data_IF_147604838404
#
_entry.id   IF_147604838404
#
_cell.length_a   1.000
_cell.length_b   1.000
_cell.length_c   1.000
_cell.angle_alpha   90.00
_cell.angle_beta   90.00
_cell.angle_gamma   90.00
#
_symmetry.space_group_name_H-M   'P 1'
#
loop_
_entity.id
_entity.type
_entity.pdbx_description
1 polymer ?
#
# COMPACT_ATOMS: atom_id res chain seq x y z
N UNK A 1 12.74 -7.11 -38.44
CA UNK A 1 12.41 -7.18 -37.73
C UNK A 1 12.27 -6.97 -37.10
N UNK A 2 12.28 -7.05 -37.08
CA UNK A 2 12.68 -6.46 -36.18
C UNK A 2 12.34 -6.09 -35.42
N UNK A 3 12.52 -6.36 -35.81
CA UNK A 3 12.85 -5.77 -35.05
C UNK A 3 12.52 -4.99 -34.01
N UNK A 4 12.56 -5.89 -34.36
CA UNK A 4 12.82 -5.06 -33.76
C UNK A 4 12.84 -4.30 -33.14
N UNK A 5 12.43 -4.77 -33.01
CA UNK A 5 12.64 -4.19 -32.38
C UNK A 5 12.63 -3.93 -31.91
N UNK A 6 12.41 -4.16 -31.88
CA UNK A 6 12.49 -3.93 -30.66
C UNK A 6 12.29 -3.75 -30.20
N UNK A 7 12.79 -4.10 -30.56
CA UNK A 7 12.72 -3.52 -29.63
C UNK A 7 12.85 -3.31 -28.51
N UNK A 8 12.84 -2.59 -28.93
CA UNK A 8 12.61 -2.51 -27.75
C UNK A 8 12.32 -2.74 -27.21
N UNK A 9 12.43 -2.43 -27.31
CA UNK A 9 11.78 -2.27 -26.81
C UNK A 9 11.84 -2.86 -26.24
N UNK A 10 12.05 -2.92 -26.91
CA UNK A 10 12.16 -3.40 -26.46
C UNK A 10 11.99 -4.21 -25.99
N UNK A 11 12.89 -3.83 -25.70
CA UNK A 11 12.46 -4.48 -24.99
C UNK A 11 12.40 -4.13 -24.30
N UNK A 12 12.55 -4.15 -24.20
CA UNK A 12 12.42 -3.82 -23.94
C UNK A 12 12.19 -4.18 -23.20
N UNK A 13 12.11 -4.08 -22.90
CA UNK A 13 11.51 -4.02 -22.67
C UNK A 13 10.95 -4.99 -21.70
N UNK A 14 11.32 -5.52 -20.98
CA UNK A 14 10.85 -6.32 -20.57
C UNK A 14 10.81 -6.15 -19.01
N UNK A 15 11.30 -5.18 -18.28
CA UNK A 15 11.47 -4.97 -16.94
C UNK A 15 9.53 -4.67 -16.97
N UNK A 16 8.93 -4.95 -15.63
CA UNK A 16 8.19 -4.60 -15.52
C UNK A 16 7.85 -3.02 -15.05
N UNK A 17 7.10 -1.92 -15.99
CA UNK A 17 6.95 -0.91 -15.43
C UNK A 17 6.57 -0.70 -13.66
N UNK A 18 7.62 -0.14 -13.00
CA UNK A 18 7.16 0.59 -11.10
C UNK A 18 6.70 1.34 -11.75
N UNK A 19 5.38 1.62 -11.28
CA UNK A 19 4.15 2.55 -11.00
C UNK A 19 4.73 3.06 -9.57
N UNK A 20 5.27 4.83 -10.22
CA UNK A 20 5.46 5.50 -8.81
C UNK A 20 3.74 5.92 -8.38
N UNK A 21 3.21 5.78 -7.31
CA UNK A 21 2.12 6.28 -6.61
C UNK A 21 2.68 7.97 -6.36
N UNK A 22 1.53 8.55 -7.05
CA UNK A 22 1.81 10.07 -6.40
C UNK A 22 0.25 10.59 -5.63
N UNK A 23 0.13 12.17 -5.55
CA UNK A 23 -1.36 12.49 -5.18
C UNK A 23 -2.02 12.38 -6.12
N UNK A 24 -1.81 12.62 -7.79
CA UNK A 24 -2.64 12.26 -8.53
C UNK A 24 -3.22 11.28 -8.96
N UNK A 25 -2.61 9.90 -8.75
CA UNK A 25 -3.08 9.11 -9.27
C UNK A 25 -3.33 7.73 -8.25
N UNK A 26 -3.04 8.69 -7.03
CA UNK A 26 -3.44 7.36 -5.38
C UNK A 26 -5.29 7.03 -5.59
N UNK A 27 -6.27 7.87 -5.74
CA UNK A 27 -7.51 7.67 -5.57
C UNK A 27 -7.42 6.36 -6.43
N UNK A 28 -6.86 6.21 -8.06
CA UNK A 28 -6.82 5.50 -9.26
C UNK A 28 -5.77 3.84 -8.59
N UNK A 29 -5.29 4.21 -7.55
CA UNK A 29 -4.67 3.29 -7.26
C UNK A 29 -5.59 2.77 -6.15
N UNK A 30 -6.40 2.88 -5.00
CA UNK A 30 -6.98 2.22 -4.37
C UNK A 30 -8.29 2.08 -4.45
N UNK A 31 -8.48 2.59 -6.27
CA UNK A 31 -10.39 2.00 -6.66
C UNK A 31 -10.92 0.92 -6.65
N UNK A 32 -10.29 -0.20 -6.24
CA UNK A 32 -11.03 -1.63 -6.60
C UNK A 32 -10.33 -2.08 -5.59
N UNK A 33 -11.00 -2.90 -4.82
CA UNK A 33 -10.60 -4.03 -3.90
C UNK A 33 -9.86 -3.85 -3.01
N UNK A 34 -9.15 -4.38 -2.29
CA UNK A 34 -8.83 -4.16 -0.92
C UNK A 34 -7.08 -3.80 -0.98
N UNK A 35 -6.74 -2.97 -0.80
CA UNK A 35 -5.70 -2.33 -1.11
C UNK A 35 -4.88 -2.10 0.26
N UNK A 36 -3.73 -2.35 1.02
CA UNK A 36 -3.34 -1.81 2.13
C UNK A 36 -2.13 -1.42 1.42
N UNK A 37 -1.68 0.29 2.03
CA UNK A 37 -0.49 0.90 1.80
C UNK A 37 0.31 1.29 2.79
N UNK A 38 1.50 0.64 2.41
CA UNK A 38 2.92 1.29 3.56
C UNK A 38 3.15 2.42 3.10
N UNK A 39 3.18 3.20 4.07
CA UNK A 39 3.69 4.60 4.02
C UNK A 39 4.95 4.44 4.72
N UNK A 40 6.31 4.49 3.72
CA UNK A 40 7.93 5.00 4.35
C UNK A 40 8.25 6.75 4.42
N UNK A 41 9.57 6.42 5.17
CA UNK A 41 10.56 7.67 4.80
C UNK A 41 11.22 7.34 4.38
N UNK A 42 12.41 8.31 4.20
CA UNK A 42 13.75 8.08 4.16
C UNK A 42 14.74 8.18 5.73
N UNK A 43 13.89 9.09 6.62
CA UNK A 43 14.73 8.58 7.71
C UNK A 43 13.85 8.09 8.67
N UNK A 44 12.95 6.88 8.23
CA UNK A 44 12.42 5.97 9.62
C UNK A 44 13.64 5.40 10.22
N UNK A 45 13.24 5.05 11.75
CA UNK A 45 13.97 4.31 12.31
C UNK A 45 13.81 3.29 12.36
N UNK A 46 13.06 2.61 11.99
CA UNK A 46 12.93 1.12 11.61
C UNK A 46 12.10 0.46 10.33
N UNK A 47 12.19 -0.61 10.11
CA UNK A 47 11.07 -1.23 9.19
C UNK A 47 10.30 -1.72 9.43
N UNK A 48 8.99 -2.09 8.78
CA UNK A 48 8.60 -3.41 9.16
C UNK A 48 8.55 -4.84 9.35
N UNK A 49 8.31 -5.43 10.06
CA UNK A 49 8.64 -6.42 10.53
C UNK A 49 8.21 -7.42 9.04
N UNK A 50 8.63 -8.26 8.30
CA UNK A 50 8.00 -8.49 6.85
C UNK A 50 6.44 -9.54 7.21
N UNK A 51 7.16 -10.60 8.47
CA UNK A 51 5.99 -11.63 9.32
C UNK A 51 4.88 -10.86 9.33
N UNK A 52 5.03 -9.57 9.24
CA UNK A 52 2.94 -8.83 9.28
C UNK A 52 2.33 -8.98 7.91
N UNK A 53 3.21 -9.25 7.11
CA UNK A 53 2.28 -9.26 6.12
C UNK A 53 1.74 -10.70 5.49
N UNK A 54 2.55 -11.69 6.52
CA UNK A 54 2.52 -13.31 5.92
C UNK A 54 0.85 -13.50 5.83
N UNK A 55 0.40 -14.23 4.80
CA UNK A 55 -1.07 -14.28 4.48
C UNK A 55 -1.93 -13.23 4.47
N UNK A 56 -1.64 -11.71 4.28
CA UNK A 56 -1.97 -10.75 3.95
C UNK A 56 -2.26 -10.52 2.60
N UNK A 57 -0.90 -10.44 1.97
CA UNK A 57 -0.95 -10.67 0.59
C UNK A 57 -1.80 -11.88 0.05
N UNK A 58 -2.71 -11.34 -1.31
CA UNK A 58 -3.77 -11.96 -1.62
C UNK A 58 -5.24 -12.49 -1.09
N UNK A 59 -4.55 -12.57 0.79
CA UNK A 59 -5.95 -12.49 1.00
C UNK A 59 -7.06 -11.64 0.92
N UNK A 60 -8.46 -12.34 0.37
CA UNK A 60 -9.72 -11.99 -0.45
C UNK A 60 -9.12 -10.51 -1.61
N UNK A 61 -8.29 -10.98 -2.04
CA UNK A 61 -7.64 -10.17 -3.16
C UNK A 61 -7.10 -9.03 -2.59
N UNK A 62 -6.53 -9.02 -1.72
CA UNK A 62 -5.69 -7.72 -0.92
C UNK A 62 -4.46 -7.51 -1.68
N UNK A 63 -4.07 -6.15 -1.83
CA UNK A 63 -2.82 -5.95 -2.56
C UNK A 63 -2.49 -5.10 -1.65
N UNK A 64 -1.05 -5.32 -1.52
CA UNK A 64 0.14 -4.23 -0.63
C UNK A 64 1.30 -3.63 -1.83
N UNK A 65 0.77 -2.05 -1.22
CA UNK A 65 2.03 -1.11 -2.06
C UNK A 65 2.29 -0.78 -1.25
N UNK A 66 3.43 -0.08 -1.52
CA UNK A 66 4.66 0.93 -0.63
C UNK A 66 4.83 2.12 -1.30
N UNK A 67 4.61 3.32 -0.42
CA UNK A 67 5.11 4.37 -1.12
C UNK A 67 5.50 5.49 -0.34
N UNK A 68 6.79 5.91 -1.02
CA UNK A 68 7.53 6.89 0.12
C UNK A 68 6.22 8.47 0.53
N UNK A 69 6.41 8.76 1.74
CA UNK A 69 6.13 9.92 1.95
C UNK A 69 5.79 11.21 1.28
N UNK A 70 7.22 11.44 0.65
CA UNK A 70 7.26 12.78 -0.51
C UNK A 70 6.41 12.48 -1.80
N UNK A 71 6.21 11.58 -1.96
CA UNK A 71 5.49 11.08 -3.46
C UNK A 71 3.65 11.20 -3.16
N UNK A 72 3.11 11.36 -1.74
CA UNK A 72 2.09 11.46 -1.14
C UNK A 72 1.99 12.54 -0.35
N UNK A 73 2.35 13.76 -0.19
CA UNK A 73 2.50 14.66 1.15
C UNK A 73 0.63 15.08 0.97
N UNK A 74 0.00 15.34 0.00
CA UNK A 74 -1.87 15.57 0.15
C UNK A 74 -2.01 14.49 0.79
N UNK A 75 -1.84 12.97 0.81
CA UNK A 75 -2.60 11.79 1.34
C UNK A 75 -1.95 11.49 2.26
N UNK A 76 -0.87 11.94 3.10
CA UNK A 76 -0.22 11.43 4.45
C UNK A 76 -0.75 13.20 5.57
N UNK A 77 -0.97 13.87 4.71
CA UNK A 77 -1.54 15.04 5.55
C UNK A 77 -2.84 14.75 5.93
N UNK A 78 -3.41 14.19 5.02
CA UNK A 78 -4.87 14.03 5.02
C UNK A 78 -5.59 13.19 5.77
N UNK A 79 -4.60 11.62 6.12
CA UNK A 79 -4.74 10.96 7.14
C UNK A 79 -4.00 11.03 8.13
N UNK A 80 -2.94 12.24 8.31
CA UNK A 80 -2.26 13.10 10.02
C UNK A 80 -1.59 11.78 9.95
N UNK A 81 -1.20 10.96 9.29
CA UNK A 81 0.48 10.35 9.86
C UNK A 81 1.69 11.29 9.49
N UNK A 82 2.36 11.28 10.95
CA UNK A 82 3.47 11.79 11.13
C UNK A 82 4.58 11.05 11.41
N UNK A 83 4.38 9.65 11.42
CA UNK A 83 5.92 8.75 12.25
C UNK A 83 5.58 7.62 11.19
N UNK A 84 6.76 7.08 10.61
CA UNK A 84 6.50 5.91 9.56
C UNK A 84 7.80 4.96 9.83
N UNK A 85 7.20 3.39 9.57
CA UNK A 85 6.25 3.48 8.26
C UNK A 85 5.05 3.30 9.04
N UNK A 86 4.16 3.76 8.88
CA UNK A 86 2.46 3.70 8.65
C UNK A 86 1.45 3.12 7.68
N UNK A 87 0.80 2.32 8.16
CA UNK A 87 -0.18 1.75 7.23
C UNK A 87 -1.90 1.90 6.69
N UNK A 88 -1.89 1.80 5.75
CA UNK A 88 -3.87 2.33 5.85
C UNK A 88 -4.32 1.41 4.65
N UNK A 89 -5.37 0.76 5.07
CA UNK A 89 -6.35 -0.34 4.41
C UNK A 89 -7.21 0.80 3.37
N UNK A 90 -7.35 0.26 2.44
CA UNK A 90 -8.44 0.59 1.63
C UNK A 90 -9.86 -0.55 1.00
N UNK A 91 -10.76 0.21 0.86
CA UNK A 91 -11.40 -1.29 0.07
C UNK A 91 -12.43 -0.17 -0.47
N UNK A 92 -12.47 -0.43 -2.22
CA UNK A 92 -13.04 0.19 -3.17
C UNK A 92 -13.12 1.78 -3.01
N UNK A 93 -11.97 2.23 -2.70
CA UNK A 93 -11.71 3.50 -2.81
C UNK A 93 -11.80 4.58 -1.63
N UNK A 94 -12.26 3.88 -0.46
CA UNK A 94 -12.77 4.15 0.80
C UNK A 94 -11.65 3.73 1.55
N UNK A 95 -11.05 4.73 2.62
CA UNK A 95 -10.49 4.58 3.80
C UNK A 95 -10.78 3.44 4.78
N UNK A 96 -10.78 2.64 5.23
CA UNK A 96 -11.30 1.69 6.12
C UNK A 96 -10.22 1.63 7.66
N UNK A 97 -8.83 1.51 7.36
CA UNK A 97 -8.48 1.80 8.74
C UNK A 97 -7.08 2.64 8.36
N UNK A 98 -6.33 2.71 9.15
CA UNK A 98 -5.51 3.63 9.70
C UNK A 98 -4.30 3.10 11.10
N UNK A 99 -3.07 2.51 10.44
CA UNK A 99 -2.27 2.09 11.67
C UNK A 99 -1.04 3.07 11.32
N UNK A 100 -1.01 3.83 12.65
CA UNK A 100 -0.14 4.58 12.52
C UNK A 100 1.48 4.25 13.41
N UNK A 101 2.46 4.55 12.81
CA UNK A 101 3.85 3.98 14.01
C UNK A 101 3.67 5.49 14.97
N UNK A 102 4.06 4.84 15.89
CA UNK A 102 4.96 5.41 17.16
C UNK A 102 5.91 6.68 17.11
N UNK A 103 6.31 7.83 17.55
CA UNK A 103 7.50 8.25 17.87
C UNK A 103 8.90 7.52 17.90
N UNK A 104 8.53 6.74 17.95
CA UNK A 104 10.16 5.20 17.62
C UNK A 104 9.95 4.71 16.37
N UNK A 105 8.74 4.65 15.75
CA UNK A 105 8.70 4.46 14.19
C UNK A 105 7.91 2.86 14.05
N UNK A 106 7.34 2.46 15.36
CA UNK A 106 6.79 0.89 16.05
C UNK A 106 5.55 1.05 15.95
N UNK A 107 5.36 0.24 14.54
CA UNK A 107 3.39 -0.05 14.40
C UNK A 107 3.05 -1.15 15.53
N UNK A 108 2.33 -1.12 16.47
CA UNK A 108 1.71 -2.56 17.13
C UNK A 108 0.69 -2.86 16.43
N UNK A 109 0.50 -3.89 15.36
CA UNK A 109 -0.53 -4.39 14.67
C UNK A 109 0.60 -6.16 14.58
N UNK A 110 -0.71 -7.00 14.04
CA UNK A 110 -0.03 -8.46 13.82
C UNK A 110 -0.67 -8.48 12.34
N UNK A 111 -0.35 -9.48 11.85
CA UNK A 111 -1.52 -9.99 10.25
C UNK A 111 -2.57 -10.68 10.43
N UNK A 112 -2.31 -10.91 11.68
CA UNK A 112 -4.15 -11.66 12.13
C UNK A 112 -4.94 -10.08 12.07
N UNK A 113 -4.89 -9.16 12.86
CA UNK A 113 -5.12 -8.07 12.76
C UNK A 113 -5.57 -7.06 11.62
N UNK A 114 -4.80 -7.67 10.57
CA UNK A 114 -5.17 -7.16 9.41
C UNK A 114 -6.19 -8.09 8.95
N UNK A 115 -6.08 -8.97 8.54
CA UNK A 115 -6.84 -9.81 7.73
C UNK A 115 -8.54 -9.97 8.64
N UNK A 116 -8.54 -9.84 10.00
CA UNK A 116 -9.89 -9.65 10.79
C UNK A 116 -10.39 -8.38 10.06
N UNK A 117 -9.65 -7.46 10.35
CA UNK A 117 -10.56 -6.12 9.58
C UNK A 117 -10.86 -6.23 8.11
N UNK A 118 -10.27 -7.03 7.01
CA UNK A 118 -10.27 -7.35 5.76
C UNK A 118 -11.59 -8.05 6.01
N UNK A 119 -11.92 -9.22 6.78
CA UNK A 119 -12.77 -9.43 6.85
C UNK A 119 -14.25 -9.26 7.61
N UNK A 120 -14.11 -8.75 8.61
CA UNK A 120 -14.98 -7.86 9.61
C UNK A 120 -15.35 -6.82 7.64
N UNK A 121 -14.78 -6.03 7.11
CA UNK A 121 -15.44 -5.62 6.10
C UNK A 121 -16.32 -5.86 5.38
N UNK A 122 -15.67 -7.19 4.87
CA UNK A 122 -17.03 -8.18 3.68
C UNK A 122 -18.16 -8.80 5.09
N UNK A 123 -17.63 -9.28 5.82
CA UNK A 123 -18.65 -9.10 6.81
C UNK A 123 -20.34 -7.93 7.01
N UNK A 124 -19.38 -6.83 7.39
CA UNK A 124 -20.25 -5.64 7.20
C UNK A 124 -21.53 -5.37 5.54
N UNK A 125 -20.12 -5.82 4.58
CA UNK A 125 -20.92 -5.89 2.96
C UNK A 125 -22.26 -6.78 3.05
N UNK A 126 -22.09 -7.60 3.72
CA UNK A 126 -23.32 -8.40 3.52
C UNK A 126 -25.24 -7.58 4.08
N UNK A 127 -24.43 -6.71 4.94
CA UNK A 127 -26.04 -5.88 5.18
C UNK A 127 -25.89 -5.20 4.48
#
# INVERSE_FOLDING_TARGET
MLVTGSTNDLLGQTKPKVEVISDDNFKKKIAKGFVLIKFTAPYQMADLDPKLFVGVKGHEGCVILEVDKSSVKKVVKKLRIRNYPSLALFHNGSKKEVWKADMDGVVDITNKQIKKAIDGILAGDVF
#
